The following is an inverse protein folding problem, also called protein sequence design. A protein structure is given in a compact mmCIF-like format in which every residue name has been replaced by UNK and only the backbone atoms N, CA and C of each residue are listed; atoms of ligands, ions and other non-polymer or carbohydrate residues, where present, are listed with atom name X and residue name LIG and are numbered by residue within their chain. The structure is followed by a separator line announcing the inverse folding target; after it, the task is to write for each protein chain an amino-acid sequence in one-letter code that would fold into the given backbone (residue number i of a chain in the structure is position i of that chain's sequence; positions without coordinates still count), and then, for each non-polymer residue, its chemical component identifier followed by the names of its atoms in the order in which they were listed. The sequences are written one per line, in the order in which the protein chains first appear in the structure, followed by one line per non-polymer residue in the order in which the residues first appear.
data_IF_949344937471
#
_entry.id   IF_949344937471
#
_cell.length_a   1.000
_cell.length_b   1.000
_cell.length_c   1.000
_cell.angle_alpha   90.00
_cell.angle_beta   90.00
_cell.angle_gamma   90.00
#
_symmetry.space_group_name_H-M   'P 1'
#
loop_
_entity.id
_entity.type
_entity.pdbx_description
1 polymer ?
#
# COMPACT_ATOMS: atom_id res chain seq x y z
N UNK A 1 22.07 2.60 -1.94
CA UNK A 1 22.18 1.32 -2.27
C UNK A 1 22.29 1.08 -3.81
N UNK A 2 22.93 0.15 -3.78
CA UNK A 2 22.96 -0.27 -4.92
C UNK A 2 22.29 -1.23 -5.08
N UNK A 3 21.27 -1.09 -6.66
CA UNK A 3 20.24 -2.35 -7.02
C UNK A 3 21.75 -3.43 -7.26
N UNK A 4 22.69 -3.48 -8.08
CA UNK A 4 23.69 -4.69 -7.91
C UNK A 4 24.19 -5.17 -6.68
N UNK A 5 24.22 -4.32 -5.60
CA UNK A 5 24.31 -4.90 -4.06
C UNK A 5 23.51 -5.81 -3.46
N UNK A 6 22.21 -6.25 -4.20
CA UNK A 6 21.20 -7.43 -3.83
C UNK A 6 20.66 -8.30 -4.83
N UNK A 7 21.81 -10.11 -5.11
CA UNK A 7 21.83 -10.08 -5.84
C UNK A 7 19.99 -10.48 -6.17
N UNK A 8 19.51 -10.83 -4.93
CA UNK A 8 17.52 -10.90 -5.05
C UNK A 8 17.14 -10.12 -5.12
N UNK A 9 17.42 -9.03 -6.15
CA UNK A 9 16.59 -7.76 -6.47
C UNK A 9 15.20 -8.39 -7.48
N UNK A 10 14.26 -8.25 -7.67
CA UNK A 10 13.11 -8.52 -8.74
C UNK A 10 12.47 -9.98 -8.15
N UNK A 11 12.78 -10.87 -7.14
CA UNK A 11 12.17 -11.93 -6.63
C UNK A 11 10.69 -12.11 -6.24
N UNK A 12 10.16 -10.64 -5.74
CA UNK A 12 8.81 -10.30 -5.71
C UNK A 12 7.69 -10.28 -7.03
N UNK A 13 8.44 -9.58 -7.65
CA UNK A 13 7.85 -8.68 -8.72
C UNK A 13 7.84 -9.68 -9.84
N UNK A 14 9.11 -10.59 -9.87
CA UNK A 14 9.54 -11.41 -10.95
C UNK A 14 9.87 -10.78 -12.67
N UNK A 15 10.67 -9.56 -11.82
CA UNK A 15 11.27 -8.31 -12.84
C UNK A 15 12.64 -8.65 -12.62
N UNK A 16 13.31 -9.59 -13.23
CA UNK A 16 14.62 -10.13 -12.94
C UNK A 16 15.33 -9.67 -14.26
N UNK A 17 14.68 -9.31 -15.27
CA UNK A 17 15.07 -8.65 -16.59
C UNK A 17 15.43 -7.22 -16.39
N UNK A 18 16.83 -6.81 -16.92
CA UNK A 18 17.16 -5.83 -16.77
C UNK A 18 16.36 -4.85 -18.04
N UNK A 19 15.69 -5.30 -18.78
CA UNK A 19 14.99 -4.36 -19.84
C UNK A 19 13.58 -4.02 -19.53
N UNK A 20 12.85 -4.80 -18.54
CA UNK A 20 12.16 -4.71 -17.94
C UNK A 20 11.37 -3.49 -16.52
N UNK A 21 12.81 -3.36 -16.24
CA UNK A 21 13.57 -2.77 -14.93
C UNK A 21 13.76 -1.40 -15.66
N UNK A 22 14.21 -1.05 -16.91
CA UNK A 22 14.33 0.03 -17.12
C UNK A 22 13.15 0.67 -17.59
N UNK A 23 12.24 0.42 -18.28
CA UNK A 23 10.68 0.51 -18.16
C UNK A 23 10.13 0.98 -17.21
N UNK A 24 10.01 0.64 -16.18
CA UNK A 24 9.50 0.65 -14.74
C UNK A 24 10.13 1.90 -14.34
N UNK A 25 11.20 2.54 -14.59
CA UNK A 25 11.76 4.04 -14.24
C UNK A 25 11.12 5.08 -14.82
N UNK A 26 10.61 5.62 -14.16
CA UNK A 26 9.53 7.03 -14.98
C UNK A 26 10.19 8.28 -14.33
N UNK A 27 11.66 8.14 -14.52
CA UNK A 27 12.64 9.61 -13.69
C UNK A 27 13.52 9.42 -15.05
N UNK A 28 13.45 10.50 -15.18
CA UNK A 28 14.88 11.21 -16.18
C UNK A 28 16.24 10.80 -15.64
N UNK A 29 16.80 10.17 -16.53
CA UNK A 29 18.16 10.04 -16.38
C UNK A 29 19.17 10.86 -15.55
N UNK A 30 19.05 10.56 -14.04
CA UNK A 30 20.08 10.84 -13.54
C UNK A 30 21.92 10.59 -13.81
N UNK A 31 22.62 11.74 -14.42
CA UNK A 31 23.89 11.37 -14.96
C UNK A 31 24.54 11.16 -13.58
N UNK A 32 24.72 11.43 -12.21
CA UNK A 32 25.25 11.10 -11.17
C UNK A 32 24.85 9.52 -10.75
N UNK A 33 23.82 9.04 -11.66
CA UNK A 33 23.81 7.19 -10.91
C UNK A 33 24.55 6.42 -11.57
N UNK A 34 25.28 5.73 -10.74
CA UNK A 34 26.31 5.00 -11.33
C UNK A 34 25.47 4.02 -12.69
N UNK A 35 24.56 3.54 -12.19
CA UNK A 35 23.50 2.62 -12.60
C UNK A 35 22.51 3.32 -12.51
N UNK A 36 21.33 3.62 -14.03
CA UNK A 36 20.08 4.25 -14.05
C UNK A 36 18.71 3.37 -12.76
N UNK A 37 19.17 2.20 -12.74
CA UNK A 37 18.40 1.22 -11.67
C UNK A 37 18.23 2.15 -10.54
N UNK A 38 19.39 2.32 -10.26
CA UNK A 38 19.84 2.72 -8.96
C UNK A 38 18.98 3.53 -7.94
N UNK A 39 17.89 3.02 -6.83
CA UNK A 39 17.02 4.23 -6.69
C UNK A 39 17.44 5.19 -4.93
N UNK A 40 17.13 6.08 -5.15
CA UNK A 40 17.12 6.96 -3.87
C UNK A 40 17.28 6.22 -2.44
N UNK A 41 17.97 6.14 -1.49
CA UNK A 41 17.88 6.21 0.08
C UNK A 41 17.88 7.41 0.78
N UNK A 42 18.55 7.94 0.38
CA UNK A 42 18.60 9.97 1.33
C UNK A 42 18.63 10.83 -0.33
N UNK A 43 17.53 11.58 0.30
CA UNK A 43 17.43 12.72 -1.29
C UNK A 43 17.84 14.40 -0.11
N UNK A 44 18.54 15.09 -1.04
CA UNK A 44 18.83 16.16 -0.34
C UNK A 44 17.19 17.07 -0.39
N UNK A 45 17.49 17.61 1.11
CA UNK A 45 16.54 19.05 1.13
C UNK A 45 16.60 20.05 0.25
N UNK A 46 15.24 19.94 -0.99
CA UNK A 46 15.70 21.18 -1.47
C UNK A 46 15.46 22.66 -0.64
N UNK A 47 15.38 24.01 -1.58
CA UNK A 47 15.33 25.19 -0.59
C UNK A 47 13.85 25.27 0.03
N UNK A 48 13.63 25.60 1.27
CA UNK A 48 12.22 25.70 1.70
C UNK A 48 11.66 24.41 2.29
N UNK A 49 12.13 23.43 1.92
CA UNK A 49 11.75 22.21 2.37
C UNK A 49 11.34 22.27 4.20
N UNK A 50 10.72 21.82 4.89
CA UNK A 50 10.45 22.04 5.89
C UNK A 50 10.77 20.90 6.64
N UNK A 51 10.54 19.76 6.29
CA UNK A 51 10.78 18.45 6.78
C UNK A 51 12.14 17.48 6.44
N UNK A 52 12.94 18.07 7.01
CA UNK A 52 14.46 17.30 6.82
C UNK A 52 15.13 17.18 7.76
N UNK A 53 15.81 16.44 8.11
CA UNK A 53 17.12 16.11 8.72
C UNK A 53 18.61 16.40 8.41
N UNK A 54 19.33 16.47 9.32
CA UNK A 54 21.18 16.40 9.12
C UNK A 54 21.36 15.40 9.03
N UNK A 55 21.97 14.64 8.27
CA UNK A 55 22.75 13.36 7.94
C UNK A 55 24.39 13.89 7.43
N UNK A 56 25.16 12.73 7.34
CA UNK A 56 26.76 12.19 6.80
C UNK A 56 26.62 12.99 5.46
N UNK A 57 25.59 12.78 4.76
CA UNK A 57 25.27 13.30 3.19
C UNK A 57 25.30 14.67 3.00
N UNK A 58 24.70 15.85 4.02
CA UNK A 58 24.00 16.27 4.38
C UNK A 58 22.99 16.67 4.87
N UNK A 59 21.40 18.25 4.98
CA UNK A 59 20.53 18.50 4.91
C UNK A 59 19.61 17.21 4.03
N UNK A 60 18.39 17.01 4.25
CA UNK A 60 18.16 16.06 3.67
C UNK A 60 16.60 14.72 4.28
N UNK A 61 16.28 14.27 3.03
CA UNK A 61 15.36 13.30 3.71
C UNK A 61 15.28 12.18 3.34
N UNK A 62 14.73 10.89 3.66
CA UNK A 62 14.70 9.56 3.31
C UNK A 62 13.85 9.40 1.85
N UNK A 63 13.97 8.26 1.14
CA UNK A 63 13.40 7.94 0.02
C UNK A 63 11.86 7.09 1.02
N UNK A 64 11.21 7.10 -0.31
CA UNK A 64 9.93 6.08 0.54
C UNK A 64 10.17 4.74 0.52
N UNK A 65 10.75 4.22 -0.09
CA UNK A 65 10.87 2.44 0.65
C UNK A 65 11.84 2.48 2.03
N UNK A 66 12.86 3.43 2.16
CA UNK A 66 13.74 3.04 3.49
C UNK A 66 12.55 3.59 4.32
N UNK A 67 12.19 4.47 4.45
CA UNK A 67 10.75 5.21 5.39
C UNK A 67 10.06 3.82 6.03
N UNK A 68 9.39 2.83 5.01
CA UNK A 68 8.63 1.48 5.62
C UNK A 68 9.57 0.79 6.25
N UNK A 69 10.85 0.22 5.16
CA UNK A 69 11.83 -0.69 5.63
C UNK A 69 12.30 -0.29 7.15
N UNK A 70 12.75 0.86 7.65
CA UNK A 70 13.28 1.33 9.12
C UNK A 70 11.77 1.44 9.80
N UNK A 71 11.06 1.93 9.76
CA UNK A 71 9.96 1.67 10.67
C UNK A 71 8.96 0.42 10.58
N UNK A 72 9.46 -0.79 9.63
CA UNK A 72 9.05 -1.92 9.83
C UNK A 72 9.89 -3.14 11.01
N UNK A 73 11.59 -2.15 10.45
CA UNK A 73 11.95 -3.34 11.20
C UNK A 73 12.31 -2.42 12.76
N UNK A 74 11.99 -1.30 13.13
CA UNK A 74 11.88 -0.52 14.70
C UNK A 74 10.68 -1.21 14.90
N UNK A 75 9.45 -1.39 14.82
CA UNK A 75 8.12 -1.89 15.17
C UNK A 75 8.14 -2.80 15.59
N UNK A 76 7.83 -3.66 14.08
CA UNK A 76 7.97 -5.02 14.05
C UNK A 76 8.67 -5.88 14.39
N UNK A 77 9.83 -5.34 14.35
CA UNK A 77 11.01 -6.37 14.70
C UNK A 77 12.09 -6.44 12.92
N UNK A 78 12.98 -7.70 13.13
CA UNK A 78 13.52 -8.45 12.01
C UNK A 78 12.72 -9.21 11.12
N UNK A 79 12.16 -9.31 11.41
CA UNK A 79 11.17 -10.69 11.14
C UNK A 79 9.66 -10.27 11.48
N UNK A 80 8.81 -10.17 10.70
CA UNK A 80 7.44 -10.21 10.72
C UNK A 80 6.66 -10.78 9.74
N UNK A 81 5.41 -11.09 10.25
CA UNK A 81 4.40 -11.92 9.51
C UNK A 81 4.11 -11.49 7.91
N UNK A 82 3.30 -10.28 8.15
CA UNK A 82 2.31 -10.13 7.30
C UNK A 82 2.73 -8.46 6.83
N UNK A 83 3.17 -8.09 5.57
CA UNK A 83 3.47 -7.00 5.12
C UNK A 83 2.03 -6.64 3.56
N UNK A 84 1.37 -5.64 4.03
CA UNK A 84 0.05 -5.33 3.00
C UNK A 84 0.34 -4.17 2.06
N UNK A 85 -0.12 -4.40 1.11
CA UNK A 85 -0.15 -3.15 -0.21
C UNK A 85 -1.08 -3.25 -1.47
N UNK A 86 -1.22 -2.31 -2.03
CA UNK A 86 -1.25 -2.16 -3.81
C UNK A 86 -0.74 -3.16 -4.60
N UNK A 87 -1.39 -3.86 -5.55
CA UNK A 87 -0.47 -4.15 -6.52
C UNK A 87 0.40 -3.85 -7.35
N UNK A 88 -0.11 -2.11 -6.79
CA UNK A 88 1.23 -1.05 -7.53
C UNK A 88 2.32 -0.84 -6.70
N UNK A 89 2.43 -1.65 -5.61
CA UNK A 89 3.22 -1.15 -4.26
C UNK A 89 4.32 -2.44 -4.93
N UNK A 90 3.59 -3.77 -5.15
CA UNK A 90 4.84 -4.50 -5.55
C UNK A 90 6.35 -4.43 -6.70
N UNK A 91 6.25 -3.47 -7.61
CA UNK A 91 7.42 -3.02 -7.86
C UNK A 91 6.60 -1.55 -8.06
N UNK A 92 7.84 -0.35 -7.78
CA UNK A 92 8.96 -0.68 -7.41
C UNK A 92 9.45 -0.95 -5.94
N UNK A 93 7.96 -0.94 -5.65
CA UNK A 93 7.99 -0.21 -3.47
C UNK A 93 8.39 -1.21 -2.51
N UNK A 94 7.64 -2.75 -2.99
CA UNK A 94 7.85 -3.31 -1.67
C UNK A 94 9.04 -4.04 -2.58
N UNK A 95 9.50 -4.32 -3.75
CA UNK A 95 11.10 -4.88 -4.10
C UNK A 95 12.37 -4.45 -3.46
N UNK A 96 11.81 -2.49 -3.70
CA UNK A 96 12.70 -1.40 -2.64
C UNK A 96 13.06 -2.11 -1.23
N UNK A 97 11.84 -2.33 -0.50
CA UNK A 97 11.88 -2.64 0.60
C UNK A 97 12.41 -3.87 0.96
N UNK A 98 12.53 -5.20 0.45
CA UNK A 98 13.50 -6.11 0.27
C UNK A 98 14.44 -6.18 -0.13
N UNK A 99 14.97 -5.63 -0.88
CA UNK A 99 16.59 -4.94 -0.88
C UNK A 99 17.01 -4.69 0.10
N UNK A 100 16.85 -3.21 0.63
CA UNK A 100 16.98 -2.66 1.85
C UNK A 100 16.80 -3.57 3.04
N UNK A 101 15.81 -4.01 3.27
CA UNK A 101 15.99 -4.98 4.71
C UNK A 101 16.87 -5.98 4.90
N UNK A 102 16.77 -7.14 3.65
CA UNK A 102 17.31 -8.40 3.49
C UNK A 102 18.44 -7.82 3.28
N UNK A 103 19.10 -7.36 2.88
CA UNK A 103 20.62 -6.62 3.09
C UNK A 103 21.20 -6.15 3.79
N UNK A 104 20.19 -5.18 4.84
CA UNK A 104 20.83 -5.40 5.96
C UNK A 104 20.65 -6.34 7.48
N UNK A 105 19.88 -7.04 7.05
CA UNK A 105 19.41 -7.90 8.31
C UNK A 105 20.30 -9.42 7.86
N UNK A 106 20.56 -9.75 6.74
CA UNK A 106 20.97 -10.76 5.77
C UNK A 106 19.98 -11.93 5.83
N UNK A 107 18.93 -12.00 6.02
CA UNK A 107 17.74 -12.87 6.01
C UNK A 107 16.52 -12.26 5.72
N UNK A 108 15.56 -13.02 4.87
CA UNK A 108 13.93 -12.33 5.33
C UNK A 108 13.58 -11.98 6.18
N UNK A 109 12.79 -10.61 5.97
CA UNK A 109 12.04 -9.70 6.93
C UNK A 109 10.46 -10.24 7.28
N UNK A 110 10.32 -10.67 5.86
CA UNK A 110 8.37 -10.95 5.28
C UNK A 110 8.18 -11.90 5.24
N UNK A 111 7.35 -12.73 5.91
CA UNK A 111 6.88 -14.29 5.70
C UNK A 111 6.21 -13.94 4.86
N UNK A 112 5.09 -13.07 4.73
CA UNK A 112 4.01 -13.07 3.66
C UNK A 112 3.45 -12.06 3.31
N UNK A 113 3.34 -11.33 2.01
CA UNK A 113 3.41 -10.53 1.26
C UNK A 113 2.12 -10.45 0.86
N UNK A 114 1.28 -9.50 1.20
CA UNK A 114 -0.59 -9.69 0.49
C UNK A 114 -0.89 -8.23 -0.14
N UNK A 115 -1.09 -8.68 -1.48
CA UNK A 115 -1.38 -7.43 -2.69
C UNK A 115 -2.75 -6.84 -3.20
N UNK A 116 -3.69 -6.01 -2.56
CA UNK A 116 -5.19 -5.79 -2.90
C UNK A 116 -5.08 -5.34 -4.13
N UNK A 117 -5.93 -5.80 -5.08
CA UNK A 117 -6.32 -5.20 -6.30
C UNK A 117 -6.83 -3.67 -6.62
N UNK A 118 -6.65 -2.85 -7.44
CA UNK A 118 -6.93 -1.78 -7.37
C UNK A 118 -8.61 -1.62 -7.16
N UNK A 119 -9.24 -0.52 -6.44
CA UNK A 119 -10.57 -0.13 -6.48
C UNK A 119 -10.65 0.87 -7.68
N UNK A 120 -11.90 0.05 -8.56
CA UNK A 120 -12.33 1.00 -9.94
C UNK A 120 -13.81 1.52 -8.83
N UNK A 121 -13.91 2.70 -9.47
CA UNK A 121 -14.69 3.89 -9.64
C UNK A 121 -15.45 3.50 -11.20
N UNK A 122 -17.12 2.97 -11.29
CA UNK A 122 -17.42 2.96 -12.24
C UNK A 122 -16.80 2.10 -13.16
N UNK A 123 -16.21 1.05 -12.82
CA UNK A 123 -15.71 0.55 -13.71
C UNK A 123 -14.07 0.70 -14.43
N UNK A 124 -13.60 2.38 -14.07
CA UNK A 124 -12.70 2.71 -14.38
C UNK A 124 -11.67 2.97 -12.96
N UNK A 125 -10.09 2.79 -13.20
CA UNK A 125 -9.39 2.92 -11.77
C UNK A 125 -10.19 4.48 -11.17
N UNK A 126 -10.13 4.51 -9.78
CA UNK A 126 -9.83 5.47 -9.13
C UNK A 126 -8.24 5.99 -8.85
N UNK A 127 -8.68 7.30 -9.45
CA UNK A 127 -7.54 8.17 -9.56
C UNK A 127 -7.87 9.75 -9.62
N UNK A 128 -6.96 10.17 -8.55
CA UNK A 128 -6.91 11.61 -8.27
C UNK A 128 -7.41 12.48 -10.08
N UNK A 129 -6.62 12.35 -11.05
CA UNK A 129 -6.47 12.63 -12.52
C UNK A 129 -7.69 12.43 -13.28
N UNK A 130 -7.44 11.20 -12.63
CA UNK A 130 -9.39 10.70 -14.05
C UNK A 130 -10.57 11.68 -13.50
N UNK A 131 -10.51 12.57 -12.04
CA UNK A 131 -11.88 12.97 -11.82
C UNK A 131 -12.68 12.25 -10.99
N UNK A 132 -12.35 10.89 -10.73
CA UNK A 132 -13.55 9.99 -10.51
C UNK A 132 -12.70 9.02 -8.79
N UNK A 133 -12.09 10.20 -8.25
CA UNK A 133 -12.02 9.48 -6.89
C UNK A 133 -12.73 10.37 -6.21
N UNK A 134 -13.00 9.77 -4.78
CA UNK A 134 -14.04 9.65 -3.73
C UNK A 134 -13.25 9.60 -2.41
N UNK A 135 -14.13 10.53 -1.58
CA UNK A 135 -13.46 10.94 0.12
C UNK A 135 -14.77 10.34 0.93
N UNK A 136 -14.85 10.11 1.80
CA UNK A 136 -15.58 9.71 3.12
C UNK A 136 -16.70 10.88 3.15
N UNK A 137 -16.47 12.25 3.34
CA UNK A 137 -17.27 12.97 2.89
C UNK A 137 -17.97 13.15 1.67
N UNK A 138 -17.55 12.70 0.60
CA UNK A 138 -18.60 12.52 -0.62
C UNK A 138 -20.02 11.51 -0.73
N UNK A 139 -18.99 10.29 0.73
CA UNK A 139 -20.42 9.14 0.78
C UNK A 139 -21.31 10.22 2.62
N UNK A 140 -20.82 10.49 3.19
CA UNK A 140 -21.73 11.40 3.84
C UNK A 140 -22.82 11.90 3.29
N UNK A 141 -22.62 12.64 2.71
CA UNK A 141 -23.23 13.90 1.60
C UNK A 141 -24.25 13.48 0.99
N UNK A 142 -24.23 11.91 0.82
CA UNK A 142 -24.91 11.43 0.15
C UNK A 142 -25.90 10.39 1.08
N UNK A 143 -25.64 10.94 2.30
CA UNK A 143 -26.72 10.28 3.11
C UNK A 143 -26.11 8.38 3.22
N UNK A 144 -24.83 7.86 2.85
CA UNK A 144 -24.41 6.88 3.16
C UNK A 144 -23.63 6.64 4.56
N UNK A 145 -23.60 5.77 5.35
CA UNK A 145 -22.71 5.86 6.25
C UNK A 145 -21.36 5.01 6.11
N UNK A 146 -20.10 5.61 6.24
CA UNK A 146 -19.16 5.80 5.78
C UNK A 146 -18.39 4.28 5.78
N UNK A 147 -19.15 3.73 6.97
CA UNK A 147 -19.36 1.88 7.21
C UNK A 147 -19.69 1.04 5.99
N UNK A 148 -20.51 1.35 5.58
CA UNK A 148 -21.26 0.56 4.36
C UNK A 148 -20.08 0.45 3.36
N UNK A 149 -18.92 1.51 3.29
CA UNK A 149 -17.88 1.18 2.11
C UNK A 149 -17.14 0.09 2.92
N UNK A 150 -16.58 0.17 4.26
CA UNK A 150 -15.73 -1.15 4.65
C UNK A 150 -16.40 -2.02 4.46
N UNK A 151 -17.79 -1.91 4.55
CA UNK A 151 -18.58 -3.49 4.21
C UNK A 151 -18.58 -4.38 2.94
N UNK A 152 -18.73 -2.87 2.32
CA UNK A 152 -18.64 -2.92 0.44
C UNK A 152 -17.08 -4.05 0.29
N UNK A 153 -16.31 -3.52 0.52
CA UNK A 153 -14.84 -3.69 0.48
C UNK A 153 -14.14 -5.43 1.23
N UNK A 154 -15.16 -5.63 2.50
CA UNK A 154 -15.43 -7.07 2.78
C UNK A 154 -15.99 -8.15 2.36
N UNK A 155 -16.92 -7.60 1.56
CA UNK A 155 -17.24 -8.76 0.45
C UNK A 155 -16.79 -9.04 -0.69
N UNK A 156 -15.42 -9.01 -0.93
CA UNK A 156 -14.62 -8.68 -2.06
C UNK A 156 -13.58 -9.55 -1.71
N UNK A 157 -13.17 -10.38 -2.38
CA UNK A 157 -11.49 -11.15 -2.45
C UNK A 157 -10.79 -10.01 -2.78
N UNK A 158 -9.83 -10.17 -1.76
CA UNK A 158 -8.36 -8.80 -1.70
C UNK A 158 -8.08 -8.76 -3.57
N UNK A 159 -7.93 -9.74 -3.65
CA UNK A 159 -7.01 -10.56 -5.60
C UNK A 159 -8.16 -9.74 -6.57
N UNK A 160 -9.62 -9.64 -6.31
CA UNK A 160 -10.13 -8.93 -7.04
C UNK A 160 -10.57 -7.06 -7.31
N UNK A 161 -10.33 -7.01 -8.40
CA UNK A 161 -10.79 -5.21 -8.76
C UNK A 161 -12.54 -4.89 -8.25
N UNK A 162 -12.56 -4.61 -7.30
CA UNK A 162 -13.51 -3.98 -6.35
C UNK A 162 -14.11 -2.97 -7.56
N UNK A 163 -15.05 -2.91 -8.11
CA UNK A 163 -15.60 -1.60 -8.33
C UNK A 163 -16.94 -1.05 -7.91
N UNK A 164 -15.95 -0.08 -7.06
CA UNK A 164 -17.36 1.11 -6.47
C UNK A 164 -18.27 1.82 -7.38
N UNK A 165 -19.39 1.60 -6.83
CA UNK A 165 -20.27 2.45 -7.20
C UNK A 165 -21.61 2.85 -6.50
N UNK A 166 -22.17 4.36 -6.31
CA UNK A 166 -23.21 4.37 -4.97
C UNK A 166 -24.31 3.36 -5.25
N UNK A 167 -24.80 2.85 -5.95
CA UNK A 167 -25.92 1.82 -6.24
C UNK A 167 -25.32 0.28 -5.31
N UNK A 168 -23.62 -0.30 -5.24
CA UNK A 168 -23.02 -1.37 -4.92
C UNK A 168 -23.05 -0.56 -3.05
N UNK A 169 -22.62 0.06 -3.11
CA UNK A 169 -22.31 1.10 -1.80
C UNK A 169 -23.89 1.30 -0.98
N UNK A 170 -24.75 1.39 -1.72
CA UNK A 170 -26.30 1.31 -0.98
C UNK A 170 -26.55 -0.01 -0.82
N UNK A 171 -26.80 -0.69 -1.32
CA UNK A 171 -26.68 -2.21 -1.09
C UNK A 171 -25.86 -2.67 -0.29
N UNK A 172 -24.59 -2.39 -0.15
CA UNK A 172 -23.77 -2.69 0.77
C UNK A 172 -24.28 -2.38 2.56
N UNK A 173 -24.67 -0.81 2.21
CA UNK A 173 -25.30 -0.45 3.51
C UNK A 173 -26.27 -1.06 4.11
N UNK A 174 -27.35 -1.49 3.14
CA UNK A 174 -28.94 -2.13 3.56
C UNK A 174 -28.58 -4.04 4.29
N UNK A 175 -26.97 -4.34 3.75
CA UNK A 175 -26.02 -5.37 4.33
C UNK A 175 -25.64 -5.37 6.00
N UNK A 176 -25.48 -3.97 5.69
CA UNK A 176 -24.48 -3.97 6.91
C UNK A 176 -25.67 -3.25 8.00
N UNK A 177 -26.89 -2.67 7.27
CA UNK A 177 -27.93 -2.90 8.81
C UNK A 177 -28.60 -3.46 9.20
N UNK A 178 -28.81 -4.87 8.01
CA UNK A 178 -29.25 -6.23 8.55
C UNK A 178 -28.30 -6.72 9.70
N UNK A 179 -26.76 -6.93 9.21
CA UNK A 179 -25.93 -7.03 10.36
C UNK A 179 -26.23 -6.63 11.52
N UNK A 180 -25.89 -5.26 11.89
CA UNK A 180 -26.15 -4.49 12.82
C UNK A 180 -27.66 -5.03 13.96
N UNK A 181 -28.53 -4.96 13.27
CA UNK A 181 -30.19 -5.09 13.45
C UNK A 181 -29.96 -6.96 14.57
N UNK A 182 -28.85 -7.55 13.70
CA UNK A 182 -29.32 -9.03 13.47
C UNK A 182 -28.37 -9.41 15.26
N UNK A 183 -27.00 -9.01 15.06
CA UNK A 183 -26.55 -8.89 16.37
C UNK A 183 -26.94 -8.07 17.44
N UNK A 184 -28.01 -6.87 17.00
CA UNK A 184 -28.94 -6.12 18.12
C UNK A 184 -29.02 -7.36 19.32
N UNK A 185 -30.19 -7.83 18.26
CA UNK A 185 -31.40 -8.85 18.60
C UNK A 185 -30.63 -10.05 19.41
N UNK A 186 -29.53 -10.36 19.20
CA UNK A 186 -28.64 -11.69 19.78
C UNK A 186 -28.29 -11.37 20.91
N UNK A 187 -27.80 -10.27 20.65
CA UNK A 187 -27.11 -9.14 22.27
C UNK A 187 -28.06 -9.07 23.38
N UNK A 188 -29.55 -8.90 22.82
CA UNK A 188 -30.87 -8.65 23.85
C UNK A 188 -31.49 -9.87 24.40
N UNK A 189 -31.01 -10.82 23.83
CA UNK A 189 -31.40 -12.05 24.16
C UNK A 189 -30.49 -12.74 25.93
N UNK A 190 -31.97 -13.08 26.82
CA UNK A 190 -30.91 -13.78 27.91
C UNK A 190 -29.77 -14.70 28.01
N UNK A 191 -28.84 -14.45 28.43
CA UNK A 191 -27.62 -15.60 28.44
C UNK A 191 -28.62 -17.04 28.39
N UNK A 192 -28.35 -17.99 28.02
CA UNK A 192 -28.28 -19.24 27.84
C UNK A 192 -29.77 -19.47 26.75
N UNK A 193 -30.44 -18.85 25.90
CA UNK A 193 -31.05 -19.15 24.71
C UNK A 193 -30.53 -19.58 23.47
N UNK A 194 -30.42 -20.53 22.87
CA UNK A 194 -29.55 -20.94 21.91
C UNK A 194 -30.63 -20.47 21.01
N UNK A 195 -30.44 -19.65 19.47
CA UNK A 195 -31.31 -19.50 18.58
C UNK A 195 -31.14 -20.48 17.33
#
# INVERSE_FOLDING_TARGET
MLFRSFPDYGKLSGNIHEEELLEAVRVEADPNKRDPRDFTLWKAAEEGRTVKWPSVFGEGFPGWHIECSAMSIKYLGREFDIHTGGVDNIFPHHEGEIGQSEAFTGKPVVNTWLHGQHLLADGVKMAKSAGNSFILSDIEAKGIDPLAFRYLCMTARYRTRLNFTFTSLKAAQSGLHRLKNRVWEWSSLPAGESV
#
